data_IF_688883389613
#
_entry.id   IF_688883389613
#
_cell.length_a   1.000
_cell.length_b   1.000
_cell.length_c   1.000
_cell.angle_alpha   90.00
_cell.angle_beta   90.00
_cell.angle_gamma   90.00
#
_symmetry.space_group_name_H-M   'P 1'
#
loop_
_entity.id
_entity.type
_entity.pdbx_description
1 polymer ?
#
# COMPACT_ATOMS: atom_id res chain seq x y z
N UNK A 1 -28.43 -15.59 0.71
CA UNK A 1 -26.97 -15.75 1.70
C UNK A 1 -26.90 -14.13 0.56
N UNK A 2 -25.67 -13.13 1.81
CA UNK A 2 -25.39 -12.39 0.83
C UNK A 2 -23.79 -13.19 -0.16
N UNK A 3 -23.66 -12.76 -1.17
CA UNK A 3 -22.49 -12.49 -1.91
C UNK A 3 -21.05 -13.41 -1.30
N UNK A 4 -20.47 -14.55 -1.45
CA UNK A 4 -19.52 -14.53 -0.87
C UNK A 4 -18.29 -14.03 -0.75
N UNK A 5 -18.54 -12.74 -1.45
CA UNK A 5 -17.58 -11.38 -1.14
C UNK A 5 -17.39 -10.74 -0.22
N UNK A 6 -19.33 -11.04 -0.05
CA UNK A 6 -19.37 -10.26 1.00
C UNK A 6 -19.03 -10.73 2.92
N UNK A 7 -18.72 -11.77 2.58
CA UNK A 7 -18.68 -13.01 4.00
C UNK A 7 -16.86 -12.66 4.07
N UNK A 8 -16.42 -12.03 3.72
CA UNK A 8 -14.80 -11.95 4.11
C UNK A 8 -14.15 -12.90 3.45
N UNK A 9 -14.87 -14.30 2.68
CA UNK A 9 -14.22 -15.51 2.66
C UNK A 9 -13.20 -15.60 1.46
N UNK A 10 -13.36 -14.57 0.26
CA UNK A 10 -12.34 -13.92 -1.06
C UNK A 10 -11.30 -13.69 -0.52
N UNK A 11 -11.14 -12.56 0.87
CA UNK A 11 -9.88 -11.92 1.66
C UNK A 11 -9.49 -13.23 1.96
N UNK A 12 -9.70 -14.00 3.02
CA UNK A 12 -9.63 -14.92 3.70
C UNK A 12 -8.62 -16.14 2.74
N UNK A 13 -9.62 -16.11 1.76
CA UNK A 13 -9.34 -17.22 0.90
C UNK A 13 -7.34 -17.17 0.04
N UNK A 14 -7.79 -15.57 -0.09
CA UNK A 14 -6.12 -14.90 -0.44
C UNK A 14 -5.11 -14.27 0.60
N UNK A 15 -5.42 -14.53 1.51
CA UNK A 15 -4.45 -14.01 2.63
C UNK A 15 -3.38 -15.20 3.18
N UNK A 16 -4.57 -16.63 3.67
CA UNK A 16 -3.88 -17.74 3.99
C UNK A 16 -4.57 -18.89 3.53
N UNK A 17 -4.17 -18.38 1.81
CA UNK A 17 -4.29 -19.68 0.89
C UNK A 17 -2.52 -20.43 0.99
N UNK A 18 -3.14 -22.02 1.00
CA UNK A 18 -1.88 -22.92 1.95
C UNK A 18 -1.69 -23.03 3.11
N UNK A 19 -2.28 -22.25 3.82
CA UNK A 19 -1.84 -22.28 5.88
C UNK A 19 -3.14 -23.24 6.30
N UNK A 20 -2.48 -23.83 7.16
CA UNK A 20 -3.65 -24.67 8.43
C UNK A 20 -4.48 -24.14 9.27
N UNK A 21 -5.81 -24.11 8.87
CA UNK A 21 -6.71 -22.94 9.95
C UNK A 21 -6.64 -24.07 11.19
N UNK A 22 -6.47 -23.67 12.10
CA UNK A 22 -7.13 -24.20 13.49
C UNK A 22 -7.54 -23.30 14.67
N UNK A 23 -9.09 -23.97 14.59
CA UNK A 23 -9.30 -23.43 16.14
C UNK A 23 -9.05 -23.57 17.44
N UNK A 24 -8.58 -22.74 17.85
CA UNK A 24 -8.28 -22.47 20.01
C UNK A 24 -8.82 -22.25 20.35
N UNK A 25 -9.23 -22.68 21.78
CA UNK A 25 -10.52 -22.21 22.78
C UNK A 25 -9.36 -22.00 24.10
N UNK A 26 -8.08 -21.77 24.16
CA UNK A 26 -7.52 -21.77 25.56
C UNK A 26 -6.35 -21.31 24.94
N UNK A 27 -5.72 -20.33 25.97
CA UNK A 27 -3.82 -20.33 25.71
C UNK A 27 -3.22 -21.89 25.99
N UNK A 28 -3.82 -22.57 26.55
CA UNK A 28 -2.73 -23.87 26.69
C UNK A 28 -3.05 -24.65 25.43
N UNK A 29 -3.82 -24.62 24.25
CA UNK A 29 -3.99 -25.23 23.08
C UNK A 29 -2.85 -24.35 22.22
N UNK A 30 -2.86 -22.95 22.60
CA UNK A 30 -2.27 -22.34 21.47
C UNK A 30 -0.34 -22.42 21.90
N UNK A 31 -0.12 -22.71 23.30
CA UNK A 31 1.36 -22.95 23.46
C UNK A 31 1.71 -24.61 22.99
N UNK A 32 1.22 -25.28 22.59
CA UNK A 32 0.93 -26.29 22.80
C UNK A 32 1.44 -26.26 20.38
N UNK A 33 0.79 -25.37 19.85
CA UNK A 33 1.42 -25.02 18.64
C UNK A 33 2.25 -24.12 18.75
N UNK A 34 2.23 -23.48 19.69
CA UNK A 34 3.47 -21.99 19.75
C UNK A 34 5.16 -23.26 19.84
N UNK A 35 4.82 -24.12 20.62
CA UNK A 35 6.08 -25.02 20.97
C UNK A 35 6.88 -25.72 19.81
N UNK A 36 6.28 -25.67 19.01
CA UNK A 36 6.87 -26.71 17.93
C UNK A 36 7.29 -25.58 15.99
N UNK A 37 7.11 -24.28 16.99
CA UNK A 37 7.22 -23.35 15.70
C UNK A 37 8.50 -22.61 15.56
N UNK A 38 8.87 -22.47 14.51
CA UNK A 38 10.59 -21.30 14.34
C UNK A 38 10.03 -20.44 15.29
N UNK A 39 9.01 -19.67 14.32
CA UNK A 39 9.04 -18.14 14.65
C UNK A 39 7.04 -18.50 15.06
N UNK A 40 6.42 -17.55 15.38
CA UNK A 40 5.86 -17.27 15.90
C UNK A 40 4.77 -15.75 15.93
N UNK A 41 3.70 -15.34 15.04
CA UNK A 41 3.03 -13.96 15.12
C UNK A 41 2.01 -13.97 15.78
N UNK A 42 1.97 -13.29 16.56
CA UNK A 42 0.62 -12.97 17.63
C UNK A 42 -0.02 -11.32 17.08
N UNK A 43 -1.42 -11.85 16.85
CA UNK A 43 -2.27 -9.97 16.96
C UNK A 43 -3.05 -9.85 18.31
N UNK A 44 -3.17 -8.58 18.91
CA UNK A 44 -4.58 -8.87 19.92
C UNK A 44 -4.58 -7.34 20.18
N UNK A 45 -5.65 -7.19 20.56
CA UNK A 45 -5.88 -5.60 20.45
C UNK A 45 -5.30 -4.82 21.83
N UNK A 46 -4.59 -4.84 22.55
CA UNK A 46 -3.62 -4.78 23.59
C UNK A 46 -2.70 -5.19 24.24
N UNK A 47 -1.97 -4.65 24.86
CA UNK A 47 -0.90 -5.45 25.63
C UNK A 47 -1.10 -6.53 26.53
N UNK A 48 -2.44 -6.43 27.11
CA UNK A 48 -3.44 -7.21 28.32
C UNK A 48 -3.81 -8.24 27.38
N UNK A 49 -4.17 -8.06 26.29
CA UNK A 49 -4.80 -9.38 25.69
C UNK A 49 -3.52 -10.59 24.88
N UNK A 50 -2.37 -9.65 24.72
CA UNK A 50 -1.20 -10.59 24.70
C UNK A 50 -1.00 -11.80 26.34
N UNK A 51 -1.28 -11.01 26.91
CA UNK A 51 -0.78 -11.28 28.00
C UNK A 51 -2.34 -12.96 28.06
N UNK A 52 -3.34 -12.06 27.97
CA UNK A 52 -4.26 -13.41 28.12
C UNK A 52 -4.55 -14.62 27.79
N UNK A 53 -3.17 -14.74 26.27
CA UNK A 53 -2.99 -15.59 24.97
C UNK A 53 -1.87 -16.12 25.59
N UNK A 54 -1.46 -15.72 26.79
CA UNK A 54 0.20 -16.84 27.57
C UNK A 54 1.15 -16.30 26.75
N UNK A 55 1.68 -15.12 25.48
CA UNK A 55 2.11 -15.16 24.90
C UNK A 55 3.86 -15.20 24.94
N UNK A 56 3.94 -15.03 26.29
CA UNK A 56 5.44 -14.75 27.56
C UNK A 56 5.99 -15.95 27.28
N UNK A 57 5.08 -17.12 27.58
CA UNK A 57 5.24 -18.35 28.06
C UNK A 57 5.23 -18.93 26.31
N UNK A 58 5.38 -18.69 25.42
CA UNK A 58 5.68 -19.43 24.19
C UNK A 58 7.03 -19.60 23.80
N UNK A 59 7.45 -20.96 23.58
CA UNK A 59 8.61 -21.18 23.73
C UNK A 59 9.52 -20.92 22.14
N UNK A 60 8.82 -20.73 21.19
CA UNK A 60 9.41 -20.12 19.81
C UNK A 60 10.46 -19.17 20.00
N UNK A 61 11.30 -19.54 18.91
CA UNK A 61 12.83 -18.95 18.87
C UNK A 61 12.76 -17.30 18.65
N UNK A 62 11.64 -16.83 17.41
CA UNK A 62 11.20 -15.86 17.06
C UNK A 62 9.59 -15.23 17.77
N UNK A 63 9.47 -14.71 18.62
CA UNK A 63 8.19 -14.22 18.83
C UNK A 63 7.33 -12.56 18.26
N UNK A 64 6.61 -12.73 17.58
CA UNK A 64 6.35 -10.98 16.91
C UNK A 64 4.97 -11.12 17.70
N UNK A 65 4.85 -9.66 18.62
CA UNK A 65 3.31 -9.07 19.07
C UNK A 65 3.32 -7.95 18.32
N UNK A 66 1.82 -8.00 17.39
CA UNK A 66 1.25 -7.05 16.72
C UNK A 66 0.00 -6.39 17.82
N UNK A 67 0.61 -4.89 17.86
CA UNK A 67 -0.61 -4.43 18.88
C UNK A 67 -0.80 -2.78 18.12
N UNK A 68 -1.82 -2.44 18.16
CA UNK A 68 -2.29 -0.77 18.08
C UNK A 68 -1.10 0.14 18.52
N UNK A 69 -0.92 -0.43 19.82
CA UNK A 69 0.48 1.12 20.37
C UNK A 69 1.73 0.08 20.86
N UNK A 70 2.15 -1.11 20.74
CA UNK A 70 3.20 -1.58 21.10
C UNK A 70 2.80 -2.35 22.99
N UNK A 71 3.63 -2.70 23.20
CA UNK A 71 3.62 -3.79 24.34
C UNK A 71 3.97 -3.24 25.39
N UNK A 72 4.39 -1.95 25.73
CA UNK A 72 5.25 -0.69 26.42
C UNK A 72 4.39 0.62 26.36
N UNK A 73 4.54 1.33 27.35
CA UNK A 73 4.54 3.26 27.28
C UNK A 73 2.31 3.11 27.58
N UNK A 74 2.27 3.96 27.86
CA UNK A 74 1.11 5.18 28.34
C UNK A 74 -0.32 4.40 28.01
N UNK A 75 0.16 3.67 26.35
CA UNK A 75 -1.03 3.64 25.45
C UNK A 75 -1.18 2.12 25.32
N UNK A 76 -0.69 1.31 26.09
CA UNK A 76 -0.39 -0.52 25.78
C UNK A 76 -1.61 -1.07 25.56
N UNK A 77 -3.12 -0.18 26.39
CA UNK A 77 -3.66 -0.78 26.59
C UNK A 77 -4.99 -0.16 26.02
N UNK A 78 -4.82 0.66 25.07
CA UNK A 78 -5.98 1.42 24.38
C UNK A 78 -6.16 0.79 23.65
N UNK A 79 -7.45 0.83 22.93
CA UNK A 79 -7.94 0.16 21.57
C UNK A 79 -7.97 1.13 20.59
N UNK A 80 -8.02 0.53 19.55
CA UNK A 80 -7.93 1.33 18.46
C UNK A 80 -8.44 0.25 16.98
N UNK A 81 -8.85 1.13 16.47
CA UNK A 81 -8.86 0.67 14.72
C UNK A 81 -7.78 1.04 13.70
N UNK A 82 -7.52 0.72 12.87
CA UNK A 82 -6.69 1.52 11.57
C UNK A 82 -6.75 2.60 11.79
N UNK A 83 -8.08 3.05 11.36
CA UNK A 83 -8.37 4.50 10.61
C UNK A 83 -8.35 5.19 11.66
N UNK A 84 -8.08 5.17 13.25
CA UNK A 84 -8.05 6.14 14.42
C UNK A 84 -6.54 6.23 14.35
N UNK A 85 -5.69 5.01 14.12
CA UNK A 85 -4.39 4.91 14.49
C UNK A 85 -3.28 5.89 13.35
N UNK A 86 -4.30 5.99 11.91
CA UNK A 86 -4.17 6.84 11.12
C UNK A 86 -4.44 8.10 11.06
N UNK A 87 -5.52 8.80 12.00
CA UNK A 87 -5.51 9.80 12.21
C UNK A 87 -4.38 10.03 13.29
N UNK A 88 -4.06 9.26 14.62
CA UNK A 88 -3.54 9.62 15.57
C UNK A 88 -2.09 9.65 15.10
N UNK A 89 -1.61 9.00 13.95
CA UNK A 89 -0.34 9.33 13.37
C UNK A 89 -0.19 10.02 12.34
N UNK A 90 -0.89 11.61 12.05
CA UNK A 90 -0.88 12.92 11.50
C UNK A 90 -1.19 12.19 9.66
N UNK A 91 -1.50 11.10 9.53
CA UNK A 91 -1.34 10.08 8.27
C UNK A 91 -2.89 11.36 7.68
N UNK A 92 -3.46 10.78 8.10
CA UNK A 92 -5.17 11.30 7.92
C UNK A 92 -5.06 13.16 7.37
N UNK A 93 -4.59 13.94 8.67
CA UNK A 93 -4.26 15.14 8.53
C UNK A 93 -3.85 15.48 7.04
N UNK A 94 -2.80 15.24 6.16
CA UNK A 94 -2.49 15.01 4.91
C UNK A 94 -3.48 14.74 3.66
N UNK A 95 -4.24 13.90 3.98
CA UNK A 95 -5.33 13.62 3.11
C UNK A 95 -6.16 14.45 2.64
N UNK A 96 -6.17 14.72 1.74
CA UNK A 96 -7.53 15.78 0.84
C UNK A 96 -6.94 16.98 0.29
N UNK A 97 -8.13 17.60 0.35
CA UNK A 97 -8.29 19.23 -0.67
C UNK A 97 -7.75 19.90 0.31
N UNK A 98 -7.13 20.93 0.22
CA UNK A 98 -7.06 22.14 1.30
C UNK A 98 -8.25 22.99 1.49
N UNK A 99 -8.75 23.05 2.53
CA UNK A 99 -10.02 23.96 3.48
C UNK A 99 -10.99 22.79 3.34
N UNK A 100 -10.99 21.62 2.98
CA UNK A 100 -12.08 20.30 3.39
C UNK A 100 -11.70 19.57 4.81
N UNK A 101 -12.60 19.03 4.94
CA UNK A 101 -12.25 18.03 6.10
C UNK A 101 -11.06 16.94 5.64
N UNK A 102 -10.10 16.40 6.27
CA UNK A 102 -9.61 15.52 5.95
C UNK A 102 -10.03 14.01 5.39
N UNK A 103 -9.54 13.24 4.61
CA UNK A 103 -9.88 12.02 3.55
C UNK A 103 -9.30 10.58 4.77
N UNK A 104 -10.38 9.98 4.86
CA UNK A 104 -9.72 8.73 5.44
C UNK A 104 -9.16 7.85 4.11
N UNK A 105 -8.02 7.07 4.55
CA UNK A 105 -7.68 6.28 3.54
C UNK A 105 -8.09 4.62 3.32
N UNK A 106 -9.03 4.33 2.61
CA UNK A 106 -9.27 3.62 1.97
C UNK A 106 -8.98 2.08 2.43
N UNK A 107 -9.91 0.69 2.77
CA UNK A 107 -8.72 -0.53 2.26
C UNK A 107 -7.96 -1.07 3.98
N UNK A 108 -7.30 -1.93 3.49
CA UNK A 108 -6.49 -2.60 4.56
C UNK A 108 -5.00 -2.09 4.42
N UNK A 109 -4.25 -0.81 3.92
CA UNK A 109 -3.25 -0.12 4.05
C UNK A 109 -2.14 -0.55 5.07
N UNK A 110 -2.79 0.02 6.50
CA UNK A 110 -1.70 -0.21 7.66
C UNK A 110 -1.68 -1.54 8.12
N UNK A 111 -2.97 -2.19 7.89
CA UNK A 111 -2.79 -3.90 8.61
C UNK A 111 -1.62 -4.52 7.29
N UNK A 112 -1.79 -4.52 5.76
CA UNK A 112 -0.74 -4.54 5.11
C UNK A 112 0.62 -4.26 5.49
N UNK A 113 1.02 -2.43 5.62
CA UNK A 113 2.11 -2.30 5.78
C UNK A 113 2.78 -2.76 7.27
N UNK A 114 2.20 -3.00 8.20
CA UNK A 114 2.19 -3.41 9.74
C UNK A 114 2.60 -5.23 9.30
N UNK A 115 2.09 -5.72 8.51
CA UNK A 115 2.31 -7.10 8.50
C UNK A 115 3.62 -7.50 7.42
N UNK A 116 4.19 -6.40 6.47
CA UNK A 116 5.47 -7.00 5.94
C UNK A 116 6.08 -5.51 6.86
N UNK A 117 5.87 -4.93 7.74
CA UNK A 117 7.33 -5.23 8.22
C UNK A 117 7.68 -5.93 9.83
N UNK A 118 6.50 -6.42 9.95
CA UNK A 118 6.32 -7.54 11.39
C UNK A 118 7.19 -8.72 10.39
N UNK A 119 7.03 -9.31 9.54
CA UNK A 119 7.31 -10.42 8.44
C UNK A 119 9.18 -9.79 8.04
N UNK A 120 9.31 -8.40 7.83
CA UNK A 120 10.91 -7.92 7.13
C UNK A 120 11.49 -8.41 8.67
N UNK A 121 10.77 -7.65 10.04
CA UNK A 121 12.19 -7.70 11.15
C UNK A 121 11.77 -9.11 11.26
N UNK A 122 10.61 -10.20 11.54
CA UNK A 122 10.90 -11.58 11.62
C UNK A 122 12.19 -12.70 10.82
N UNK A 123 12.31 -11.98 9.75
CA UNK A 123 13.21 -12.44 8.33
C UNK A 123 14.78 -11.90 8.65
N UNK A 124 14.43 -10.66 9.56
CA UNK A 124 15.67 -10.28 9.90
C UNK A 124 16.86 -11.18 11.29
N UNK A 125 15.71 -11.43 12.05
CA UNK A 125 16.16 -12.59 13.16
C UNK A 125 16.81 -13.68 12.68
N UNK A 126 15.83 -14.39 12.16
CA UNK A 126 16.22 -15.48 11.27
C UNK A 126 17.44 -15.34 10.47
N UNK A 127 17.69 -14.65 9.67
CA UNK A 127 18.72 -14.49 8.83
C UNK A 127 19.99 -14.32 10.31
N UNK A 128 19.85 -13.90 11.18
CA UNK A 128 20.71 -13.26 12.08
C UNK A 128 21.03 -14.85 13.06
N UNK A 129 20.27 -15.62 13.39
CA UNK A 129 20.32 -16.57 13.73
C UNK A 129 20.06 -16.56 14.83
N UNK A 130 19.54 -15.20 15.38
CA UNK A 130 18.80 -14.72 17.05
C UNK A 130 17.56 -15.31 17.70
N UNK A 131 17.25 -15.33 18.53
CA UNK A 131 15.82 -15.57 19.44
C UNK A 131 15.37 -14.37 19.68
N UNK A 132 13.91 -13.69 18.95
CA UNK A 132 13.98 -12.46 19.51
C UNK A 132 12.40 -12.62 19.85
N UNK A 133 12.06 -11.32 20.62
CA UNK A 133 10.98 -11.12 21.18
C UNK A 133 10.65 -9.63 20.11
N UNK A 134 10.06 -9.57 19.23
CA UNK A 134 9.49 -8.42 17.96
C UNK A 134 8.19 -7.71 18.82
N UNK A 135 8.64 -6.45 19.03
CA UNK A 135 7.19 -5.51 19.34
C UNK A 135 6.69 -4.82 18.38
N UNK A 136 5.86 -4.96 17.48
CA UNK A 136 5.66 -4.23 16.59
C UNK A 136 4.39 -3.60 16.96
N UNK A 137 4.52 -2.10 16.96
CA UNK A 137 2.84 -1.17 17.34
C UNK A 137 2.43 -0.62 15.79
N UNK A 138 1.25 -0.66 15.24
CA UNK A 138 0.86 -0.16 14.88
C UNK A 138 0.60 1.23 14.13
N UNK A 139 0.59 1.88 15.82
CA UNK A 139 0.88 3.52 15.01
C UNK A 139 2.57 3.89 14.88
N UNK A 140 3.14 3.24 15.42
CA UNK A 140 4.64 3.34 14.88
C UNK A 140 4.83 3.42 13.69
N UNK A 141 4.14 1.93 13.03
CA UNK A 141 3.93 1.91 11.66
C UNK A 141 3.75 2.93 10.30
N UNK A 142 2.48 3.66 11.29
CA UNK A 142 2.26 4.82 10.37
C UNK A 142 2.88 5.90 10.80
N UNK A 143 3.65 5.77 11.83
CA UNK A 143 5.18 7.13 11.88
C UNK A 143 5.57 7.06 11.15
N UNK A 144 6.50 5.84 10.80
CA UNK A 144 7.73 5.50 9.49
C UNK A 144 7.40 5.82 7.87
N UNK A 145 5.65 5.65 7.79
CA UNK A 145 5.30 5.58 6.64
C UNK A 145 5.49 7.29 6.48
N UNK A 146 5.65 8.45 7.59
CA UNK A 146 5.65 10.15 7.37
C UNK A 146 7.02 10.15 7.83
N UNK A 147 8.18 9.21 8.01
CA UNK A 147 9.28 9.84 8.04
C UNK A 147 9.52 11.30 7.69
N UNK A 148 9.70 11.23 6.34
CA UNK A 148 9.56 12.51 5.64
C UNK A 148 9.46 13.85 5.95
N UNK A 149 7.87 13.63 6.60
CA UNK A 149 7.33 15.03 6.73
C UNK A 149 7.31 15.20 8.73
N UNK A 150 7.82 14.15 9.31
CA UNK A 150 8.69 14.37 10.78
C UNK A 150 10.41 15.01 10.35
N UNK A 151 10.91 14.61 9.60
CA UNK A 151 12.05 15.30 9.32
C UNK A 151 12.10 16.69 8.98
N UNK A 152 11.51 16.95 7.97
CA UNK A 152 10.70 18.67 7.28
C UNK A 152 10.49 19.54 8.75
N UNK A 153 9.16 18.88 9.67
CA UNK A 153 9.00 19.57 10.43
C UNK A 153 10.54 19.76 11.57
N UNK A 154 11.10 18.68 12.00
CA UNK A 154 12.20 18.81 12.81
C UNK A 154 13.65 19.67 12.44
N UNK A 155 13.56 19.51 10.75
CA UNK A 155 14.46 20.36 10.18
C UNK A 155 14.22 21.95 9.84
N UNK A 156 12.90 22.08 9.66
CA UNK A 156 12.18 23.33 9.19
C UNK A 156 11.41 24.02 9.84
N UNK A 157 10.65 23.43 11.15
CA UNK A 157 9.69 23.99 11.52
C UNK A 157 8.27 23.92 11.00
N UNK A 158 8.21 23.38 9.63
CA UNK A 158 7.22 23.40 8.33
C UNK A 158 6.51 22.21 8.51
N UNK A 159 5.28 22.56 8.94
CA UNK A 159 3.94 21.66 8.49
C UNK A 159 3.77 21.92 7.53
N UNK A 160 3.36 20.07 6.73
CA UNK A 160 2.97 20.02 6.04
C UNK A 160 1.55 20.04 5.34
N UNK A 161 0.64 20.98 4.33
CA UNK A 161 -0.41 20.63 4.80
C UNK A 161 -0.80 19.81 3.68
N UNK A 162 -2.05 19.79 3.39
CA UNK A 162 -3.51 18.88 2.52
C UNK A 162 -3.26 19.97 1.26
N UNK A 163 -2.93 18.70 -0.35
CA UNK A 163 -2.64 18.97 -1.78
C UNK A 163 -3.08 18.69 -2.31
N UNK A 164 -4.51 18.03 -1.88
CA UNK A 164 -5.27 17.50 -2.90
C UNK A 164 -4.79 16.11 -3.59
N UNK A 165 -4.71 15.98 -4.72
CA UNK A 165 -4.15 15.05 -5.78
C UNK A 165 -2.71 15.85 -5.98
N UNK A 166 -2.34 16.89 -5.69
CA UNK A 166 -0.95 17.98 -6.30
C UNK A 166 0.31 16.86 -5.06
N UNK A 167 1.33 17.27 -6.02
CA UNK A 167 2.25 16.22 -5.33
C UNK A 167 3.44 17.80 -5.00
N UNK A 168 3.51 18.30 -3.96
CA UNK A 168 3.63 19.45 -2.89
C UNK A 168 5.51 20.25 -3.60
N UNK A 169 5.80 19.23 -4.18
CA UNK A 169 7.20 19.74 -4.58
C UNK A 169 7.68 19.22 -5.64
N UNK A 170 6.72 18.92 -6.33
CA UNK A 170 7.37 18.47 -7.88
C UNK A 170 6.17 18.83 -9.03
N UNK A 171 6.31 19.70 -9.88
CA UNK A 171 4.89 20.48 -10.60
C UNK A 171 5.71 20.40 -12.05
N UNK A 172 4.58 19.56 -13.15
CA UNK A 172 3.29 19.41 -12.87
C UNK A 172 3.86 18.02 -12.31
N UNK A 173 2.61 17.73 -10.95
CA UNK A 173 2.13 16.49 -10.62
C UNK A 173 0.94 16.29 -10.14
N UNK A 174 -0.08 15.70 -10.92
CA UNK A 174 -1.71 16.20 -10.75
C UNK A 174 -2.28 15.63 -11.74
N UNK A 175 -3.74 15.14 -11.23
CA UNK A 175 -5.20 14.34 -12.19
C UNK A 175 -5.36 14.90 -13.32
N UNK A 176 -5.39 14.85 -14.41
CA UNK A 176 -5.89 15.81 -15.79
C UNK A 176 -7.52 14.74 -15.89
N UNK A 177 -8.60 15.50 -16.39
CA UNK A 177 -9.80 14.85 -16.97
C UNK A 177 -9.54 15.18 -18.61
N UNK A 178 -9.60 13.93 -18.97
CA UNK A 178 -10.01 13.61 -20.51
C UNK A 178 -11.08 13.97 -21.24
N UNK A 179 -11.04 14.34 -22.56
CA UNK A 179 -12.56 14.53 -23.40
C UNK A 179 -13.59 13.12 -23.08
N UNK A 180 -13.23 12.35 -22.83
CA UNK A 180 -14.05 10.84 -22.89
C UNK A 180 -14.30 10.61 -21.39
N UNK A 181 -14.05 11.62 -20.97
CA UNK A 181 -14.71 11.34 -19.43
C UNK A 181 -13.52 11.15 -18.06
N UNK A 182 -12.62 10.26 -18.33
CA UNK A 182 -11.50 9.77 -18.14
C UNK A 182 -10.53 10.47 -17.02
N UNK A 183 -9.47 10.02 -16.69
CA UNK A 183 -8.16 10.40 -16.03
C UNK A 183 -6.58 9.96 -15.87
N UNK A 184 -6.31 10.93 -16.28
CA UNK A 184 -4.58 10.70 -16.33
C UNK A 184 -3.73 11.13 -15.25
N UNK A 185 -3.18 10.47 -14.72
CA UNK A 185 -2.15 11.18 -13.63
C UNK A 185 -0.89 11.40 -14.44
N UNK A 186 -0.02 12.79 -14.13
CA UNK A 186 1.24 12.48 -14.37
C UNK A 186 1.82 13.48 -13.81
N UNK A 187 3.37 12.83 -13.77
CA UNK A 187 4.47 13.20 -12.98
C UNK A 187 5.80 13.87 -13.40
N UNK A 188 5.67 14.96 -13.36
CA UNK A 188 6.78 15.80 -13.55
C UNK A 188 7.82 15.86 -13.01
N UNK A 189 9.22 15.26 -13.16
CA UNK A 189 10.50 15.46 -12.03
C UNK A 189 11.29 16.66 -12.92
N UNK A 190 11.99 17.32 -12.44
CA UNK A 190 12.93 18.41 -13.19
C UNK A 190 13.27 17.83 -14.79
N UNK A 191 13.60 16.50 -14.72
CA UNK A 191 13.98 15.57 -15.84
C UNK A 191 13.40 15.68 -16.94
N UNK A 192 12.29 15.64 -16.86
CA UNK A 192 11.09 15.23 -18.02
C UNK A 192 10.31 16.96 -18.17
N UNK A 193 11.25 17.52 -17.77
CA UNK A 193 10.22 19.31 -17.92
C UNK A 193 10.20 19.23 -19.42
N UNK A 194 11.25 19.28 -20.11
CA UNK A 194 10.95 19.63 -21.78
C UNK A 194 10.39 18.49 -22.29
N UNK A 195 10.21 17.59 -21.92
CA UNK A 195 9.52 16.56 -22.90
C UNK A 195 7.92 16.70 -22.30
N UNK A 196 7.80 17.64 -21.53
CA UNK A 196 6.59 17.22 -20.73
C UNK A 196 6.14 18.83 -21.96
N UNK A 197 6.72 19.99 -22.17
CA UNK A 197 6.47 20.91 -22.55
C UNK A 197 6.16 21.09 -24.33
N UNK A 198 7.24 19.76 -24.94
CA UNK A 198 6.21 18.91 -26.21
C UNK A 198 5.16 18.16 -25.56
N UNK A 199 5.04 17.72 -25.25
CA UNK A 199 3.68 16.90 -24.68
C UNK A 199 2.48 17.20 -24.65
N UNK A 200 2.54 18.79 -23.96
CA UNK A 200 1.42 19.62 -23.95
C UNK A 200 1.08 20.74 -24.98
N UNK A 201 2.02 20.20 -26.30
CA UNK A 201 1.86 21.47 -27.05
C UNK A 201 2.59 22.63 -27.07
N UNK A 202 2.83 23.20 -25.70
CA UNK A 202 3.70 24.35 -25.35
C UNK A 202 5.10 24.13 -25.27
N UNK A 203 6.18 24.28 -26.42
CA UNK A 203 7.30 24.50 -25.98
C UNK A 203 7.86 25.76 -25.60
N UNK A 204 7.35 27.05 -25.56
CA UNK A 204 7.80 28.29 -25.40
C UNK A 204 7.61 28.14 -23.71
N UNK A 205 7.14 27.19 -23.09
CA UNK A 205 7.39 27.23 -21.38
C UNK A 205 8.50 26.84 -21.11
N UNK A 206 9.43 26.52 -22.17
CA UNK A 206 11.31 26.29 -21.38
C UNK A 206 11.63 27.43 -21.73
N UNK A 207 11.37 28.59 -22.29
CA UNK A 207 12.03 30.19 -22.01
C UNK A 207 10.85 30.57 -21.35
N UNK A 208 9.87 30.88 -20.30
CA UNK A 208 8.44 31.24 -20.29
C UNK A 208 9.66 31.31 -18.48
N UNK A 209 9.98 32.28 -17.89
CA UNK A 209 10.83 33.21 -16.26
C UNK A 209 10.11 32.04 -15.37
N UNK A 210 8.32 32.60 -15.62
CA UNK A 210 7.61 31.67 -14.35
C UNK A 210 7.80 29.67 -14.39
N UNK A 211 8.37 29.38 -15.58
CA UNK A 211 8.78 28.24 -15.23
C UNK A 211 10.15 27.64 -15.39
N UNK A 212 11.38 27.66 -15.56
CA UNK A 212 12.51 27.94 -15.43
C UNK A 212 13.20 27.16 -14.64
N UNK A 213 12.75 27.16 -13.14
CA UNK A 213 12.94 26.13 -12.45
C UNK A 213 11.85 25.43 -11.37
N UNK A 214 12.01 24.68 -11.25
CA UNK A 214 10.68 23.69 -9.87
C UNK A 214 9.84 24.44 -9.12
N UNK A 215 10.86 25.05 -8.31
CA UNK A 215 10.33 26.39 -7.51
C UNK A 215 9.26 27.23 -8.34
N UNK A 216 9.84 27.76 -9.35
CA UNK A 216 8.92 29.08 -9.94
C UNK A 216 7.89 27.93 -10.40
N UNK A 217 7.98 26.67 -10.90
CA UNK A 217 6.66 26.28 -11.52
C UNK A 217 5.61 25.99 -10.18
N UNK A 218 6.63 25.86 -9.48
CA UNK A 218 5.67 24.79 -7.68
C UNK A 218 4.80 26.95 -7.15
N UNK A 219 5.53 27.92 -7.56
CA UNK A 219 4.73 29.35 -6.81
C UNK A 219 3.91 29.58 -8.44
N UNK A 220 4.02 28.82 -9.71
CA UNK A 220 3.12 29.58 -10.85
C UNK A 220 1.92 27.86 -10.65
N UNK A 221 2.18 27.10 -10.16
CA UNK A 221 1.17 25.87 -10.40
C UNK A 221 0.20 25.67 -10.85
N UNK A 222 -0.91 26.95 -10.80
CA UNK A 222 -2.52 26.96 -10.76
C UNK A 222 -2.28 27.14 -12.43
N UNK A 223 -1.61 28.58 -12.94
CA UNK A 223 -1.44 28.94 -14.23
C UNK A 223 -1.19 27.68 -14.93
N UNK A 224 0.08 27.04 -14.88
CA UNK A 224 0.72 25.70 -15.12
C UNK A 224 -0.50 24.31 -15.26
N UNK A 225 -1.13 23.97 -14.60
CA UNK A 225 -2.23 23.17 -14.56
C UNK A 225 -3.41 23.52 -15.21
N UNK A 226 -3.75 24.38 -15.22
CA UNK A 226 -4.44 25.13 -16.50
C UNK A 226 -4.35 25.13 -17.81
N UNK A 227 -3.16 25.52 -18.12
CA UNK A 227 -2.83 25.14 -19.38
C UNK A 227 -2.57 23.56 -19.59
N UNK A 228 -2.18 23.36 -18.77
CA UNK A 228 -1.93 21.42 -18.94
C UNK A 228 -3.39 21.06 -18.88
N UNK A 229 -3.91 21.20 -18.37
CA UNK A 229 -5.86 20.74 -18.35
C UNK A 229 -6.68 21.19 -19.81
N UNK A 230 -6.60 22.58 -20.18
CA UNK A 230 -6.75 22.82 -21.70
C UNK A 230 -6.35 22.19 -23.04
N UNK A 231 -5.25 21.79 -22.79
CA UNK A 231 -4.30 20.62 -23.90
C UNK A 231 -5.12 19.44 -23.30
N UNK A 232 -5.15 18.68 -22.41
CA UNK A 232 -5.37 17.36 -22.40
C UNK A 232 -6.84 16.92 -22.11
N UNK A 233 -7.80 18.07 -22.23
CA UNK A 233 -9.26 18.06 -21.72
C UNK A 233 -9.46 17.74 -22.90
N UNK A 234 -8.85 17.97 -23.72
CA UNK A 234 -9.64 17.97 -26.09
C UNK A 234 -8.76 16.52 -26.68
N UNK A 235 -8.57 15.86 -25.72
CA UNK A 235 -7.39 14.76 -25.93
C UNK A 235 -8.35 13.12 -25.10
N UNK A 236 -8.64 12.15 -25.77
CA UNK A 236 -9.18 11.05 -25.07
C UNK A 236 -7.38 10.35 -24.41
N UNK A 237 -8.02 9.17 -23.24
CA UNK A 237 -7.10 8.33 -22.64
C UNK A 237 -6.33 7.68 -23.72
N UNK A 238 -6.53 7.28 -24.73
CA UNK A 238 -5.63 6.74 -26.40
C UNK A 238 -4.77 7.65 -26.64
N UNK A 239 -5.11 8.97 -26.41
CA UNK A 239 -4.43 10.17 -27.37
C UNK A 239 -3.44 10.36 -26.24
N UNK A 240 -3.34 10.45 -25.12
CA UNK A 240 -2.78 10.55 -23.98
C UNK A 240 -2.22 9.91 -23.77
N UNK A 241 -2.04 8.47 -23.98
CA UNK A 241 -0.98 7.27 -23.93
C UNK A 241 -0.47 7.51 -25.23
N UNK A 242 -0.59 7.52 -26.36
CA UNK A 242 0.38 7.73 -27.69
C UNK A 242 1.29 9.03 -27.80
N UNK A 243 0.76 9.78 -27.13
CA UNK A 243 1.31 11.42 -27.28
C UNK A 243 2.69 11.39 -25.63
N UNK A 244 2.03 10.52 -24.67
CA UNK A 244 3.30 10.41 -23.72
C UNK A 244 4.33 9.30 -24.26
N UNK A 245 3.96 8.24 -24.56
CA UNK A 245 5.36 7.28 -25.28
C UNK A 245 5.92 7.93 -25.96
N UNK A 246 5.23 8.88 -27.39
CA UNK A 246 6.43 9.73 -28.40
C UNK A 246 7.14 10.50 -27.46
N UNK A 247 6.38 11.10 -26.33
CA UNK A 247 7.14 12.04 -25.38
C UNK A 247 8.24 11.19 -24.57
N UNK A 248 7.88 10.33 -24.09
CA UNK A 248 8.65 9.71 -23.02
C UNK A 248 8.12 9.87 -21.34
N UNK A 249 7.44 10.52 -21.24
CA UNK A 249 6.99 11.05 -20.31
C UNK A 249 6.31 10.09 -19.46
N UNK A 250 6.07 9.58 -18.13
CA UNK A 250 5.19 9.18 -17.10
C UNK A 250 3.66 9.65 -17.06
N UNK A 251 3.40 8.63 -17.47
CA UNK A 251 1.71 8.97 -17.57
C UNK A 251 1.45 7.83 -17.14
N UNK A 252 -0.14 7.91 -16.38
CA UNK A 252 -0.51 6.73 -15.61
C UNK A 252 -1.86 6.92 -15.95
N UNK A 253 -2.88 6.02 -16.29
CA UNK A 253 -4.49 5.91 -16.19
C UNK A 253 -5.23 5.66 -14.92
N UNK A 254 -5.91 6.45 -14.77
CA UNK A 254 -7.27 6.02 -13.60
C UNK A 254 -7.53 4.71 -13.93
N UNK A 255 -7.47 3.59 -13.64
CA UNK A 255 -8.40 2.27 -14.27
C UNK A 255 -9.52 1.92 -13.31
N UNK A 256 -10.51 1.36 -13.76
CA UNK A 256 -11.42 0.34 -12.59
C UNK A 256 -10.82 -0.52 -12.82
N UNK A 257 -11.62 -1.24 -11.35
CA UNK A 257 -10.84 -2.75 -11.06
C UNK A 257 -11.14 -3.46 -12.56
N UNK A 258 -12.08 -3.12 -13.01
CA UNK A 258 -13.10 -4.35 -14.58
C UNK A 258 -11.66 -4.05 -15.29
N UNK A 259 -11.03 -2.67 -15.62
CA UNK A 259 -10.02 -2.29 -16.35
C UNK A 259 -8.70 -2.84 -15.98
N UNK A 260 -8.47 -3.00 -15.05
CA UNK A 260 -6.99 -3.59 -14.47
C UNK A 260 -7.02 -5.02 -14.51
N UNK A 261 -8.38 -5.60 -14.76
CA UNK A 261 -8.38 -7.12 -14.70
C UNK A 261 -8.34 -7.75 -15.89
N UNK A 262 -8.37 -6.89 -17.15
CA UNK A 262 -8.82 -7.34 -18.53
C UNK A 262 -7.48 -6.53 -19.36
N UNK A 263 -6.10 -6.01 -18.46
CA UNK A 263 -5.08 -5.34 -18.45
C UNK A 263 -3.71 -6.82 -19.43
N UNK A 264 -3.27 -6.24 -20.61
CA UNK A 264 -2.63 -7.36 -20.89
C UNK A 264 -0.94 -7.86 -20.83
N UNK A 265 -0.92 -6.55 -19.93
CA UNK A 265 0.41 -6.70 -19.15
C UNK A 265 0.32 -7.54 -17.68
N UNK A 266 -1.10 -7.58 -17.32
CA UNK A 266 -1.12 -8.31 -16.06
C UNK A 266 -1.38 -9.77 -16.36
N UNK A 267 -1.82 -9.74 -17.56
CA UNK A 267 -1.89 -11.20 -18.44
C UNK A 267 -1.36 -11.95 -18.40
N UNK A 268 -0.45 -11.26 -19.41
CA UNK A 268 1.03 -11.91 -20.02
C UNK A 268 1.91 -12.06 -18.53
N UNK A 269 1.67 -11.64 -17.98
CA UNK A 269 2.41 -11.83 -16.40
C UNK A 269 2.14 -12.72 -15.01
N UNK A 270 0.93 -13.52 -15.23
CA UNK A 270 0.14 -14.59 -15.08
C UNK A 270 -0.36 -14.08 -13.49
N UNK A 271 -0.23 -12.76 -13.47
CA UNK A 271 -0.72 -12.16 -12.54
C UNK A 271 -2.21 -12.69 -11.70
N UNK A 272 -3.50 -12.71 -12.28
CA UNK A 272 -4.65 -13.25 -11.79
C UNK A 272 -4.55 -15.03 -11.51
N UNK A 273 -4.66 -15.51 -10.76
CA UNK A 273 -4.93 -17.02 -10.06
C UNK A 273 -6.34 -17.31 -10.09
N UNK A 274 -7.25 -18.34 -11.13
CA UNK A 274 -8.05 -19.09 -10.46
C UNK A 274 -8.02 -20.03 -9.36
N UNK A 275 -9.36 -19.64 -8.68
CA UNK A 275 -9.58 -20.09 -6.92
C UNK A 275 -10.93 -20.00 -7.37
N UNK A 276 -11.03 -21.04 -6.43
CA UNK A 276 -12.81 -21.40 -6.17
C UNK A 276 -12.68 -21.04 -4.54
N UNK A 277 -14.08 -20.07 -4.36
CA UNK A 277 -14.53 -19.44 -2.75
C UNK A 277 -15.96 -19.78 -2.82
N UNK A 278 -16.55 -20.67 -1.50
CA UNK A 278 -18.21 -20.94 -1.55
C UNK A 278 -18.86 -21.46 -2.80
N UNK A 279 -17.92 -22.59 -3.59
CA UNK A 279 -18.14 -22.84 -5.02
C UNK A 279 -18.58 -21.96 -6.09
N UNK A 280 -17.87 -20.55 -6.07
CA UNK A 280 -17.65 -19.64 -6.97
C UNK A 280 -16.41 -19.83 -7.74
N UNK A 281 -16.32 -19.56 -8.77
CA UNK A 281 -15.01 -19.57 -9.50
C UNK A 281 -14.55 -17.97 -9.33
N UNK A 282 -13.73 -17.74 -9.01
CA UNK A 282 -12.77 -16.39 -8.48
C UNK A 282 -11.55 -15.95 -9.07
N UNK A 283 -10.98 -15.14 -8.86
CA UNK A 283 -9.66 -14.73 -9.45
C UNK A 283 -9.13 -14.02 -8.77
N UNK A 284 -8.15 -14.13 -8.18
CA UNK A 284 -7.11 -13.85 -6.54
C UNK A 284 -5.82 -13.32 -7.48
N UNK A 285 -5.64 -11.95 -6.83
CA UNK A 285 -3.82 -11.65 -7.27
C UNK A 285 -3.37 -12.52 -6.83
N UNK A 286 -2.35 -13.03 -7.31
CA UNK A 286 -1.00 -13.41 -6.19
C UNK A 286 -0.65 -12.48 -6.00
N UNK A 287 0.89 -12.66 -5.47
CA UNK A 287 2.11 -12.04 -4.57
C UNK A 287 2.59 -11.04 -5.30
N UNK A 288 2.79 -9.67 -5.54
CA UNK A 288 3.45 -8.83 -6.07
C UNK A 288 5.16 -9.32 -6.55
N UNK A 289 5.39 -10.16 -6.48
CA UNK A 289 6.78 -11.08 -6.91
C UNK A 289 6.55 -12.39 -7.82
N UNK A 290 7.46 -12.91 -8.55
CA UNK A 290 7.41 -13.96 -9.31
C UNK A 290 8.77 -14.56 -8.68
N UNK A 291 8.75 -16.12 -8.66
CA UNK A 291 10.01 -16.89 -8.56
C UNK A 291 10.03 -16.87 -10.09
N UNK A 292 11.45 -16.77 -10.25
CA UNK A 292 12.18 -17.21 -11.85
C UNK A 292 13.19 -18.45 -11.77
N UNK A 293 13.01 -18.72 -12.62
CA UNK A 293 14.20 -19.81 -13.04
C UNK A 293 15.52 -18.90 -14.11
N UNK A 294 16.70 -19.67 -13.98
CA UNK A 294 17.50 -19.27 -14.75
C UNK A 294 17.23 -18.98 -16.22
N UNK A 295 15.82 -19.31 -16.41
CA UNK A 295 15.70 -18.80 -17.99
C UNK A 295 14.38 -17.69 -17.82
N UNK A 296 14.26 -17.12 -17.07
CA UNK A 296 13.47 -16.24 -16.68
C UNK A 296 12.20 -16.46 -16.56
N UNK A 297 11.69 -18.04 -16.43
CA UNK A 297 10.18 -18.37 -16.62
C UNK A 297 9.48 -18.35 -14.98
N UNK A 298 8.27 -18.50 -15.16
CA UNK A 298 7.67 -18.53 -13.83
C UNK A 298 7.67 -19.99 -13.35
N UNK A 299 8.03 -19.84 -11.80
CA UNK A 299 7.43 -21.16 -11.05
C UNK A 299 6.94 -21.01 -9.83
N UNK A 300 5.95 -21.92 -9.78
CA UNK A 300 5.03 -21.49 -8.59
C UNK A 300 5.67 -21.43 -7.26
N UNK A 301 5.10 -20.10 -6.82
CA UNK A 301 5.62 -19.48 -5.45
C UNK A 301 4.71 -20.75 -4.14
N UNK A 302 5.71 -21.33 -3.18
CA UNK A 302 5.31 -21.70 -1.93
C UNK A 302 4.27 -21.35 -1.89
N UNK A 303 3.00 -22.31 -1.78
CA UNK A 303 1.84 -22.40 -1.02
C UNK A 303 0.79 -21.53 -1.96
N UNK A 304 1.22 -21.47 -3.42
CA UNK A 304 0.55 -20.47 -4.15
C UNK A 304 -1.45 -21.50 -4.53
N UNK A 305 -0.84 -22.83 -4.50
CA UNK A 305 -2.06 -23.69 -4.64
C UNK A 305 -3.09 -24.75 -4.11
N UNK A 306 -2.49 -24.54 -3.17
CA UNK A 306 -3.06 -24.90 -2.06
C UNK A 306 -4.44 -24.42 -1.26
N UNK A 307 -5.44 -25.04 -1.34
CA UNK A 307 -6.44 -24.68 -0.67
C UNK A 307 -6.28 -24.93 0.89
N UNK A 308 -6.71 -23.95 2.20
CA UNK A 308 -7.09 -23.98 3.32
C UNK A 308 -7.46 -25.33 3.46
N UNK A 309 -6.56 -25.84 3.97
CA UNK A 309 -6.30 -27.38 4.45
C UNK A 309 -7.18 -27.32 6.11
N UNK A 310 -8.05 -27.58 6.24
CA UNK A 310 -8.74 -28.33 7.44
C UNK A 310 -8.07 -29.23 8.28
N UNK A 311 -7.85 -29.10 9.52
CA UNK A 311 -7.02 -30.43 10.29
C UNK A 311 -8.21 -31.44 10.34
N UNK A 312 -7.20 -32.76 9.82
CA UNK A 312 -8.54 -33.84 9.49
C UNK A 312 -9.35 -34.03 10.71
N UNK A 313 -10.20 -33.35 10.99
CA UNK A 313 -11.35 -34.12 11.68
C UNK A 313 -11.15 -35.35 12.61
#
# INVERSE_FOLDING_TARGET
>A
MPPAWASGEAMRAFLHGGKISVTVKSAAEVLEYACDADAVVCEADSADGLNELGFDDWQADIKVAMTPFGRTGPKRNWQATPSTLLAMGGYTFLMGDPGRPPLNLPGHYLEFQTGAIAYSAAMASVYAGQSDILDVSMLETVLSLTQFTHVRWHCARDIRQRHGNDFYFVVPSNLFKTQDSGWVYINIVPAFWDAFTVFIEKPELLIDERFTTNDLRIKHRDVLYQMALDVIASWTIDECINRAEAARIPLGVVLTFSDVLKDPHLASRTFWEPSICDDVEIVLPRGGYQLLDDKNRSVPSPGSAEKIRKPNS
#
